data_IF_916493096740
#
_entry.id   IF_916493096740
#
_cell.length_a   1.000
_cell.length_b   1.000
_cell.length_c   1.000
_cell.angle_alpha   90.00
_cell.angle_beta   90.00
_cell.angle_gamma   90.00
#
_symmetry.space_group_name_H-M   'P 1'
#
loop_
_entity.id
_entity.type
_entity.pdbx_description
1 polymer ?
#
# COMPACT_ATOMS: atom_id res chain seq x y z
N UNK A 1 -15.48 3.20 8.84
CA UNK A 1 -15.00 2.26 7.95
C UNK A 1 -15.61 2.09 6.61
N UNK A 2 -16.68 2.15 6.61
CA UNK A 2 -17.64 2.47 4.97
C UNK A 2 -17.44 3.74 4.16
N UNK A 3 -17.06 4.84 4.66
CA UNK A 3 -16.90 5.72 4.29
C UNK A 3 -15.42 6.22 3.50
N UNK A 4 -14.66 4.73 4.28
CA UNK A 4 -13.12 5.12 3.66
C UNK A 4 -12.83 4.15 3.01
N UNK A 5 -13.67 3.38 2.86
CA UNK A 5 -13.48 2.98 1.84
C UNK A 5 -14.13 3.34 0.33
N UNK A 6 -15.49 4.18 0.38
CA UNK A 6 -15.69 4.74 -0.83
C UNK A 6 -15.01 5.93 -1.18
N UNK A 7 -14.33 6.80 -0.20
CA UNK A 7 -13.38 7.46 -0.27
C UNK A 7 -11.89 6.84 -1.00
N UNK A 8 -11.23 5.36 -0.71
CA UNK A 8 -10.79 4.91 -1.71
C UNK A 8 -10.93 4.57 -2.98
N UNK A 9 -12.23 4.07 -3.33
CA UNK A 9 -12.78 4.01 -4.43
C UNK A 9 -13.17 4.64 -5.55
N UNK A 10 -13.64 6.21 -4.93
CA UNK A 10 -13.90 6.72 -5.10
C UNK A 10 -15.64 6.98 -5.50
N UNK A 11 -16.00 5.68 -5.16
CA UNK A 11 -17.28 5.00 -5.12
C UNK A 11 -18.30 5.02 -3.71
N UNK A 12 -19.71 6.36 -3.66
CA UNK A 12 -20.11 6.20 -2.94
C UNK A 12 -21.13 4.90 -2.46
N UNK A 13 -21.82 4.04 -1.51
CA UNK A 13 -22.15 3.20 -1.27
C UNK A 13 -21.53 1.81 -1.44
N UNK A 14 -20.28 1.56 -1.55
CA UNK A 14 -19.32 -0.17 -1.87
C UNK A 14 -19.75 -0.72 -0.60
N UNK A 15 -19.70 -1.80 -1.27
CA UNK A 15 -20.13 -2.68 -0.01
C UNK A 15 -19.37 -4.24 -0.17
N UNK A 16 -18.44 -4.42 0.87
CA UNK A 16 -17.18 -5.42 0.79
C UNK A 16 -18.09 -6.50 0.73
N UNK A 17 -17.47 -7.52 0.45
CA UNK A 17 -17.90 -8.84 -0.16
C UNK A 17 -17.18 -9.63 0.53
N UNK A 18 -17.82 -10.73 1.44
CA UNK A 18 -17.38 -11.94 1.95
C UNK A 18 -16.77 -12.90 1.36
N UNK A 19 -15.73 -13.85 2.20
CA UNK A 19 -14.91 -14.65 1.21
C UNK A 19 -15.99 -15.91 1.54
N UNK A 20 -15.98 -16.49 0.06
CA UNK A 20 -17.11 -17.56 -0.60
C UNK A 20 -16.58 -18.71 0.73
N UNK A 21 -17.57 -19.41 1.15
CA UNK A 21 -17.08 -20.81 2.03
C UNK A 21 -17.65 -21.95 1.07
N UNK A 22 -16.57 -23.25 1.60
CA UNK A 22 -15.27 -22.95 2.12
C UNK A 22 -14.63 -22.01 1.75
N UNK A 23 -13.80 -21.64 2.54
CA UNK A 23 -12.66 -20.96 2.11
C UNK A 23 -11.28 -21.49 1.87
N UNK A 24 -10.62 -21.59 0.94
CA UNK A 24 -9.48 -22.13 -0.17
C UNK A 24 -8.14 -21.18 0.25
N UNK A 25 -7.52 -21.31 0.64
CA UNK A 25 -6.24 -20.28 0.97
C UNK A 25 -4.83 -20.96 0.03
N UNK A 26 -4.53 -19.57 -0.57
CA UNK A 26 -3.04 -19.89 -1.39
C UNK A 26 -2.30 -20.72 -0.57
N UNK A 27 -1.71 -21.18 -1.28
CA UNK A 27 0.02 -22.24 -0.87
C UNK A 27 0.44 -21.72 -1.15
N UNK A 28 1.95 -21.53 -0.72
CA UNK A 28 2.87 -20.38 -1.26
C UNK A 28 3.60 -21.61 -2.42
N UNK A 29 3.76 -21.50 -3.79
CA UNK A 29 4.14 -22.31 -4.81
C UNK A 29 5.49 -21.68 -5.49
N UNK A 30 6.25 -22.25 -5.74
CA UNK A 30 7.30 -23.14 -4.85
C UNK A 30 7.32 -22.85 -3.01
N UNK A 31 7.25 -24.09 -2.73
CA UNK A 31 7.60 -24.55 -1.20
C UNK A 31 8.78 -23.88 -0.95
N UNK A 32 9.97 -23.83 -1.50
CA UNK A 32 11.64 -23.51 -1.33
C UNK A 32 11.14 -21.86 -1.22
N UNK A 33 11.87 -21.25 -0.22
CA UNK A 33 12.27 -20.04 -0.34
C UNK A 33 13.02 -19.21 -1.01
N UNK A 34 14.52 -20.02 -1.49
CA UNK A 34 15.38 -19.66 -1.88
C UNK A 34 15.22 -19.58 -3.62
N UNK A 35 13.84 -20.46 -4.23
CA UNK A 35 13.30 -20.46 -5.43
C UNK A 35 12.90 -18.77 -5.29
N UNK A 36 11.94 -18.36 -4.46
CA UNK A 36 11.49 -16.93 -4.59
C UNK A 36 12.67 -15.87 -4.76
N UNK A 37 13.70 -16.20 -3.63
CA UNK A 37 14.43 -15.37 -4.11
C UNK A 37 15.19 -15.04 -5.13
N UNK A 38 15.90 -16.60 -5.66
CA UNK A 38 16.05 -16.10 -7.53
C UNK A 38 15.45 -15.42 -8.33
N UNK A 39 14.17 -15.64 -8.01
CA UNK A 39 12.97 -15.29 -9.21
C UNK A 39 13.16 -13.66 -9.12
N UNK A 40 13.36 -13.64 -7.58
CA UNK A 40 12.91 -11.74 -7.11
C UNK A 40 14.16 -11.01 -8.15
N UNK A 41 15.50 -11.93 -7.81
CA UNK A 41 16.81 -11.39 -7.98
C UNK A 41 16.82 -11.02 -9.42
N UNK A 42 15.97 -11.99 -10.32
CA UNK A 42 16.22 -12.19 -11.90
C UNK A 42 14.90 -10.88 -12.64
N UNK A 43 13.76 -10.74 -11.70
CA UNK A 43 12.41 -10.28 -12.37
C UNK A 43 12.14 -8.95 -11.62
N UNK A 44 12.74 -8.88 -10.40
CA UNK A 44 11.91 -7.73 -9.64
C UNK A 44 12.66 -6.15 -10.15
N UNK A 45 12.27 -5.43 -10.52
CA UNK A 45 12.08 -3.80 -11.12
C UNK A 45 12.28 -2.99 -10.40
N UNK A 46 12.91 -3.23 -8.99
CA UNK A 46 14.25 -2.22 -8.18
C UNK A 46 15.61 -2.46 -8.58
N UNK A 47 15.69 -4.06 -8.70
CA UNK A 47 16.70 -4.62 -9.32
C UNK A 47 17.75 -4.37 -10.88
N UNK A 48 16.73 -4.19 -11.80
CA UNK A 48 16.67 -3.69 -13.17
C UNK A 48 17.10 -2.37 -13.05
N UNK A 49 16.04 -1.43 -12.10
CA UNK A 49 16.84 0.09 -11.93
C UNK A 49 18.12 0.40 -12.24
N UNK A 50 18.34 -0.25 -10.54
CA UNK A 50 19.75 -0.43 -9.90
C UNK A 50 20.89 -0.76 -11.07
N UNK A 51 20.17 -1.71 -11.86
CA UNK A 51 21.64 -2.26 -12.27
C UNK A 51 21.76 -1.58 -14.20
N UNK A 52 20.80 -0.58 -14.41
CA UNK A 52 20.55 0.44 -15.58
C UNK A 52 21.25 1.34 -15.14
N UNK A 53 20.79 1.94 -13.49
CA UNK A 53 21.86 3.05 -13.24
C UNK A 53 23.11 2.97 -13.19
N UNK A 54 23.77 1.58 -12.75
CA UNK A 54 25.20 1.32 -12.74
C UNK A 54 25.62 1.25 -14.19
N UNK A 55 24.99 0.62 -15.32
CA UNK A 55 24.98 0.58 -16.49
C UNK A 55 25.09 2.15 -17.41
N UNK A 56 24.27 3.24 -16.53
CA UNK A 56 24.73 4.84 -17.63
C UNK A 56 25.74 4.94 -16.41
N UNK A 57 26.30 5.12 -15.27
CA UNK A 57 27.54 5.17 -14.82
C UNK A 57 28.41 4.93 -15.42
N UNK A 58 28.48 3.62 -15.50
CA UNK A 58 29.75 3.27 -16.75
C UNK A 58 30.01 4.18 -17.96
N UNK A 59 28.52 4.70 -18.94
CA UNK A 59 28.81 5.24 -19.89
C UNK A 59 29.19 6.84 -19.33
N UNK A 60 29.06 7.14 -18.38
CA UNK A 60 29.14 8.27 -17.82
C UNK A 60 31.00 8.72 -18.23
N UNK A 61 31.20 7.51 -17.13
CA UNK A 61 33.11 7.20 -17.11
C UNK A 61 33.13 7.32 -18.88
N UNK A 62 32.99 6.86 -19.99
CA UNK A 62 33.20 6.57 -20.94
C UNK A 62 33.13 7.94 -21.70
N UNK A 63 32.01 8.91 -21.35
CA UNK A 63 32.31 10.42 -21.41
C UNK A 63 32.95 10.86 -20.93
N UNK A 64 33.14 11.15 -19.88
CA UNK A 64 34.65 12.18 -19.17
C UNK A 64 35.78 11.56 -19.50
N UNK A 65 35.79 10.38 -20.17
CA UNK A 65 37.43 9.71 -20.94
C UNK A 65 37.33 11.02 -22.64
N UNK A 66 36.35 10.85 -22.70
CA UNK A 66 35.89 11.20 -23.83
C UNK A 66 36.41 12.74 -23.80
N UNK A 67 36.34 13.46 -22.96
CA UNK A 67 36.37 14.89 -22.92
C UNK A 67 38.34 15.41 -23.61
N UNK A 68 38.95 14.31 -23.15
CA UNK A 68 40.18 14.27 -23.96
C UNK A 68 40.07 14.29 -25.40
N UNK A 69 39.21 13.79 -25.85
CA UNK A 69 39.03 13.92 -27.61
C UNK A 69 38.59 15.02 -28.40
N UNK A 70 38.93 15.25 -29.90
CA UNK A 70 38.69 16.27 -30.33
C UNK A 70 37.30 16.42 -30.54
N UNK A 71 36.38 17.50 -30.50
CA UNK A 71 34.73 17.85 -30.98
C UNK A 71 34.67 18.51 -32.33
N UNK A 72 33.81 18.10 -33.10
CA UNK A 72 33.50 18.66 -34.86
C UNK A 72 32.14 18.79 -34.53
N UNK A 73 32.22 20.39 -34.53
CA UNK A 73 30.16 20.93 -34.87
C UNK A 73 30.06 21.58 -36.32
N UNK A 74 29.36 21.23 -36.67
CA UNK A 74 28.63 21.57 -37.52
C UNK A 74 27.37 22.97 -37.42
N UNK A 75 28.17 23.95 -37.91
CA UNK A 75 26.70 25.17 -37.67
C UNK A 75 26.00 25.64 -39.12
N UNK A 76 24.96 25.22 -38.77
CA UNK A 76 24.05 25.85 -40.20
C UNK A 76 23.04 26.85 -39.58
N UNK A 77 23.67 28.32 -40.27
CA UNK A 77 22.39 29.90 -39.85
C UNK A 77 21.86 30.05 -40.65
N UNK A 78 20.49 30.61 -40.66
CA UNK A 78 19.57 31.76 -41.70
C UNK A 78 19.20 32.71 -40.99
N UNK A 79 19.96 34.07 -40.72
CA UNK A 79 19.23 35.02 -40.30
C UNK A 79 18.71 36.09 -41.11
N UNK A 80 17.39 36.73 -40.61
CA UNK A 80 16.76 37.82 -41.34
C UNK A 80 16.31 38.45 -40.43
N UNK A 81 17.10 39.40 -40.88
CA UNK A 81 17.85 41.05 -40.04
C UNK A 81 16.65 42.38 -40.98
N UNK A 82 15.32 42.63 -40.38
CA UNK A 82 14.60 43.60 -40.70
C UNK A 82 14.79 45.27 -39.84
N UNK A 83 15.25 46.36 -40.52
CA UNK A 83 14.99 47.82 -39.90
C UNK A 83 14.32 48.30 -40.65
N UNK A 84 13.01 48.23 -40.57
CA UNK A 84 11.87 49.35 -41.51
C UNK A 84 12.15 50.51 -41.32
N UNK A 85 12.33 51.20 -40.14
CA UNK A 85 13.21 52.33 -39.79
C UNK A 85 14.09 52.91 -39.58
N UNK A 86 15.24 52.15 -39.76
CA UNK A 86 16.71 52.06 -40.08
C UNK A 86 17.33 51.75 -38.46
N UNK A 87 18.89 52.33 -38.79
CA UNK A 87 19.20 51.96 -36.91
C UNK A 87 19.49 53.16 -36.56
N UNK A 88 20.04 53.57 -35.23
CA UNK A 88 20.79 54.44 -34.84
C UNK A 88 21.59 55.37 -35.31
N UNK A 89 22.18 54.65 -36.83
CA UNK A 89 23.56 55.13 -37.34
C UNK A 89 22.81 55.67 -38.53
N UNK A 90 21.76 54.86 -39.35
CA UNK A 90 21.20 55.40 -40.37
C UNK A 90 19.86 55.14 -40.17
N UNK A 91 19.03 56.25 -41.42
CA UNK A 91 17.86 56.63 -41.75
C UNK A 91 16.82 55.59 -42.51
N UNK A 92 17.85 54.91 -43.32
CA UNK A 92 17.33 53.96 -44.44
C UNK A 92 16.70 52.86 -43.50
N UNK A 93 15.67 52.17 -43.97
CA UNK A 93 15.47 51.40 -43.63
C UNK A 93 16.18 50.00 -44.40
N UNK A 94 16.44 48.95 -43.70
CA UNK A 94 17.66 47.70 -44.38
C UNK A 94 17.02 46.37 -43.87
N UNK A 95 16.72 45.73 -45.03
CA UNK A 95 16.43 44.35 -44.95
C UNK A 95 17.71 43.42 -45.34
N UNK A 96 18.53 42.85 -44.15
CA UNK A 96 19.74 42.32 -44.26
C UNK A 96 19.45 40.18 -44.38
N UNK A 97 19.26 39.50 -45.49
CA UNK A 97 19.44 37.69 -45.07
C UNK A 97 20.64 37.29 -45.53
N UNK A 98 21.05 36.66 -44.33
CA UNK A 98 22.33 36.26 -44.05
C UNK A 98 22.13 34.65 -44.30
N UNK A 99 22.80 33.84 -44.63
CA UNK A 99 23.13 32.48 -44.60
C UNK A 99 24.51 32.11 -44.44
N UNK A 100 24.57 31.39 -43.30
CA UNK A 100 25.93 30.96 -42.83
C UNK A 100 26.10 29.45 -42.40
N UNK A 101 27.22 28.87 -43.04
CA UNK A 101 27.74 27.71 -42.66
C UNK A 101 29.00 27.35 -42.25
N UNK A 102 29.29 26.49 -41.41
CA UNK A 102 31.06 26.76 -40.26
C UNK A 102 31.10 25.09 -39.81
N UNK A 103 32.01 24.21 -39.75
CA UNK A 103 32.34 23.46 -39.41
C UNK A 103 33.74 24.24 -37.95
N UNK A 104 33.60 23.91 -36.73
CA UNK A 104 34.23 24.13 -35.87
C UNK A 104 34.67 22.83 -34.83
N UNK A 105 36.38 23.08 -34.96
CA UNK A 105 36.94 21.68 -34.83
C UNK A 105 37.66 22.37 -33.10
N UNK A 106 37.59 21.66 -32.12
CA UNK A 106 38.00 22.19 -30.85
C UNK A 106 38.52 20.78 -30.20
N UNK A 107 39.58 20.85 -29.70
CA UNK A 107 40.57 20.15 -29.16
C UNK A 107 41.36 20.53 -27.72
N UNK A 108 41.17 20.55 -26.90
CA UNK A 108 41.84 20.77 -25.34
C UNK A 108 43.28 20.16 -25.42
N UNK A 109 43.85 21.06 -25.71
CA UNK A 109 45.58 20.95 -25.29
C UNK A 109 45.78 20.22 -23.72
N UNK A 110 45.05 21.44 -22.83
CA UNK A 110 45.42 21.25 -21.64
C UNK A 110 44.21 22.19 -21.15
N UNK A 111 43.83 21.33 -19.81
CA UNK A 111 41.93 21.61 -18.73
C UNK A 111 42.77 21.76 -17.42
N UNK A 112 43.77 22.04 -17.01
CA UNK A 112 44.28 21.98 -15.90
C UNK A 112 43.63 20.85 -14.76
N UNK A 113 44.19 20.00 -15.57
CA UNK A 113 43.40 18.05 -14.81
C UNK A 113 41.82 18.12 -14.61
N UNK A 114 41.44 19.12 -15.19
CA UNK A 114 39.83 19.16 -14.75
C UNK A 114 39.22 17.51 -15.92
N UNK A 115 39.44 17.14 -16.54
CA UNK A 115 39.17 15.84 -17.56
C UNK A 115 39.59 14.93 -16.45
N UNK A 116 40.88 14.64 -15.95
CA UNK A 116 41.10 13.45 -15.04
C UNK A 116 40.39 13.76 -13.88
N UNK A 117 40.47 14.92 -12.67
CA UNK A 117 39.23 15.06 -12.07
C UNK A 117 38.06 14.61 -12.05
N UNK A 118 37.25 14.67 -13.38
CA UNK A 118 35.69 14.37 -13.57
C UNK A 118 36.24 12.95 -13.75
N UNK A 119 37.11 12.17 -14.55
CA UNK A 119 37.19 10.87 -14.68
C UNK A 119 36.96 9.73 -13.00
N UNK A 120 38.16 10.86 -12.14
CA UNK A 120 38.24 9.67 -10.94
C UNK A 120 36.96 10.06 -10.50
N UNK A 121 35.96 11.48 -10.04
CA UNK A 121 34.55 11.86 -9.91
C UNK A 121 33.82 10.98 -10.44
N UNK A 122 33.52 10.16 -11.98
CA UNK A 122 32.47 9.38 -12.44
C UNK A 122 33.04 7.68 -12.01
N UNK A 123 34.07 7.35 -11.62
CA UNK A 123 34.58 6.44 -11.09
C UNK A 123 34.02 6.19 -9.95
N UNK A 124 34.36 6.38 -8.71
CA UNK A 124 33.58 6.90 -7.79
C UNK A 124 32.54 7.21 -7.70
N UNK A 125 31.58 7.44 -8.51
CA UNK A 125 30.27 7.36 -8.49
C UNK A 125 29.39 5.93 -9.48
N UNK A 126 30.17 5.50 -10.07
CA UNK A 126 30.02 3.88 -10.50
C UNK A 126 30.84 2.84 -9.56
N UNK A 127 31.03 3.32 -8.96
CA UNK A 127 31.58 2.27 -7.20
C UNK A 127 30.63 2.50 -6.51
N UNK A 128 29.80 3.76 -6.39
CA UNK A 128 28.63 3.94 -5.81
C UNK A 128 27.19 3.57 -6.17
N UNK A 129 27.09 3.57 -7.14
CA UNK A 129 25.99 2.86 -8.06
C UNK A 129 25.92 1.37 -8.01
N UNK A 130 27.17 0.62 -7.97
CA UNK A 130 27.82 -0.76 -7.87
C UNK A 130 26.87 -1.57 -6.56
N UNK A 131 26.99 -0.31 -5.30
CA UNK A 131 26.80 -0.48 -3.46
C UNK A 131 25.61 -0.98 -3.98
N UNK A 132 24.91 0.26 -4.34
CA UNK A 132 23.55 0.57 -4.79
C UNK A 132 22.64 -0.52 -4.74
N UNK A 133 23.25 -1.23 -5.72
CA UNK A 133 22.62 -2.45 -7.07
C UNK A 133 22.90 -3.54 -5.71
N UNK A 134 24.14 -3.82 -5.17
CA UNK A 134 24.22 -4.68 -3.90
C UNK A 134 23.44 -4.62 -2.99
N UNK A 135 22.82 -3.34 -2.58
CA UNK A 135 21.77 -2.93 -1.32
C UNK A 135 20.91 -3.49 -1.54
N UNK A 136 20.38 -3.24 -3.02
CA UNK A 136 18.90 -3.03 -4.01
C UNK A 136 18.72 -4.81 -3.35
N UNK A 137 19.52 -5.61 -4.24
CA UNK A 137 19.70 -6.82 -4.13
C UNK A 137 19.30 -7.44 -2.63
N UNK A 138 20.10 -7.35 -2.10
CA UNK A 138 19.77 -7.95 -0.43
C UNK A 138 18.43 -7.11 0.01
N UNK A 139 18.61 -6.26 0.24
CA UNK A 139 17.06 -5.70 0.23
C UNK A 139 15.69 -6.34 -0.21
N UNK A 140 15.81 -6.46 -1.67
CA UNK A 140 14.67 -7.06 -2.06
C UNK A 140 14.85 -8.95 -1.64
N UNK A 141 15.77 -9.45 -1.52
CA UNK A 141 16.05 -10.82 -1.31
C UNK A 141 15.23 -10.85 0.74
N UNK A 142 15.74 -9.80 1.42
CA UNK A 142 15.17 -9.85 2.86
C UNK A 142 13.48 -9.79 2.54
N UNK A 143 13.53 -8.80 2.00
CA UNK A 143 11.67 -8.54 1.81
C UNK A 143 11.30 -9.63 0.91
N UNK A 144 11.96 -10.39 0.27
CA UNK A 144 11.04 -11.61 -0.42
C UNK A 144 10.70 -12.52 0.66
N UNK A 145 12.03 -12.96 1.02
CA UNK A 145 12.24 -13.69 2.37
C UNK A 145 11.10 -13.68 3.73
N UNK A 146 11.28 -11.87 3.79
CA UNK A 146 10.01 -12.15 4.83
C UNK A 146 8.64 -11.99 4.70
N UNK A 147 8.35 -12.00 3.76
CA UNK A 147 6.75 -11.86 3.11
C UNK A 147 6.62 -13.62 2.94
N UNK A 148 7.69 -14.52 2.47
CA UNK A 148 7.17 -15.97 2.71
C UNK A 148 7.27 -16.05 3.81
N UNK A 149 8.19 -16.06 4.81
CA UNK A 149 7.87 -16.22 6.42
C UNK A 149 6.35 -16.07 7.11
N UNK A 150 6.23 -14.65 6.99
CA UNK A 150 4.98 -14.12 6.97
C UNK A 150 3.36 -15.15 6.74
N UNK A 151 3.45 -15.56 5.28
CA UNK A 151 2.50 -16.10 4.20
C UNK A 151 2.54 -17.58 5.01
N UNK A 152 3.77 -18.17 5.59
CA UNK A 152 3.57 -19.67 5.85
C UNK A 152 3.04 -19.54 7.24
N UNK A 153 3.42 -18.59 8.18
CA UNK A 153 3.55 -18.56 9.71
C UNK A 153 1.55 -18.32 9.66
N UNK A 154 1.44 -17.42 8.56
CA UNK A 154 -0.05 -16.89 8.95
C UNK A 154 -1.44 -18.48 8.12
N UNK A 155 -0.27 -18.97 7.42
CA UNK A 155 -1.56 -20.42 7.15
C UNK A 155 -1.26 -21.05 8.23
N UNK A 156 -0.31 -21.24 9.26
CA UNK A 156 -0.28 -22.10 10.85
C UNK A 156 -1.35 -21.50 11.48
N UNK A 157 -1.14 -20.19 11.46
CA UNK A 157 -2.35 -19.23 12.87
C UNK A 157 -3.74 -19.35 11.89
N UNK A 158 -3.81 -19.59 11.06
CA UNK A 158 -5.32 -19.97 10.37
C UNK A 158 -5.73 -21.40 10.75
N UNK A 159 -4.97 -22.50 10.73
CA UNK A 159 -5.45 -23.65 11.15
C UNK A 159 -5.52 -23.54 12.49
N UNK A 160 -4.26 -22.55 13.62
CA UNK A 160 -4.93 -22.44 15.23
C UNK A 160 -5.78 -22.27 15.31
N UNK A 161 -6.56 -21.26 14.47
CA UNK A 161 -7.72 -20.87 15.03
C UNK A 161 -8.98 -21.48 14.42
N UNK A 162 -8.46 -22.30 13.62
CA UNK A 162 -9.76 -23.46 13.27
C UNK A 162 -10.08 -23.97 14.00
N UNK A 163 -8.77 -24.76 15.11
CA UNK A 163 -9.36 -25.59 16.09
C UNK A 163 -9.75 -24.92 17.32
N UNK A 164 -9.17 -23.88 17.46
CA UNK A 164 -9.85 -22.98 18.59
C UNK A 164 -11.04 -22.43 18.19
N UNK A 165 -11.67 -22.22 16.80
CA UNK A 165 -13.05 -22.16 17.05
C UNK A 165 -13.60 -23.20 17.39
N UNK A 166 -13.38 -24.43 16.89
CA UNK A 166 -14.51 -25.60 16.68
C UNK A 166 -14.24 -26.05 18.59
N UNK A 167 -12.54 -25.93 19.87
CA UNK A 167 -12.94 -26.03 20.78
C UNK A 167 -14.07 -24.94 21.65
N UNK A 168 -13.48 -23.78 21.10
CA UNK A 168 -14.81 -22.69 21.63
C UNK A 168 -16.26 -22.90 21.57
N UNK A 169 -16.71 -23.50 19.92
CA UNK A 169 -17.57 -24.14 19.52
C UNK A 169 -18.36 -24.84 20.83
N UNK A 170 -17.77 -26.22 21.19
CA UNK A 170 -17.95 -27.33 22.16
C UNK A 170 -17.79 -26.77 23.53
N UNK A 171 -16.94 -25.61 23.79
CA UNK A 171 -17.34 -24.96 25.34
C UNK A 171 -18.78 -24.62 25.56
N UNK A 172 -18.71 -23.72 24.50
CA UNK A 172 -20.17 -22.73 24.38
C UNK A 172 -21.53 -23.80 24.24
N UNK A 173 -21.77 -25.23 23.85
CA UNK A 173 -22.82 -26.05 23.71
C UNK A 173 -22.35 -27.01 25.21
N UNK A 174 -21.46 -27.31 25.86
CA UNK A 174 -21.33 -27.72 26.82
C UNK A 174 -21.87 -26.72 27.98
N UNK A 175 -21.50 -25.64 28.25
CA UNK A 175 -22.45 -24.40 29.10
C UNK A 175 -23.16 -24.50 28.94
N UNK A 176 -23.88 -24.01 27.56
CA UNK A 176 -25.46 -23.96 27.53
C UNK A 176 -26.18 -25.07 28.05
N UNK A 177 -26.00 -26.66 27.81
CA UNK A 177 -26.50 -27.92 28.64
C UNK A 177 -26.16 -27.83 29.98
N UNK A 178 -25.07 -27.18 30.94
CA UNK A 178 -25.17 -27.05 32.11
C UNK A 178 -26.07 -26.06 32.34
N UNK A 179 -26.09 -24.63 31.60
CA UNK A 179 -27.23 -23.76 32.14
C UNK A 179 -28.41 -24.77 31.66
N UNK A 180 -28.72 -25.09 31.31
CA UNK A 180 -30.38 -26.19 31.13
C UNK A 180 -30.32 -26.77 32.54
N UNK A 181 -29.52 -27.78 32.80
CA UNK A 181 -29.45 -28.36 33.94
C UNK A 181 -29.16 -28.21 35.43
N UNK A 182 -29.16 -26.58 35.44
CA UNK A 182 -28.98 -25.76 36.39
C UNK A 182 -27.62 -26.26 36.95
N UNK A 183 -26.41 -26.54 36.24
CA UNK A 183 -25.08 -26.39 37.27
C UNK A 183 -24.69 -25.54 36.78
N UNK A 184 -24.92 -24.73 35.29
CA UNK A 184 -24.04 -23.52 35.27
C UNK A 184 -24.85 -22.39 35.92
N UNK A 185 -24.03 -20.93 35.38
CA UNK A 185 -25.38 -19.98 35.30
C UNK A 185 -24.75 -18.82 33.95
N UNK A 186 -26.07 -17.93 34.31
CA UNK A 186 -25.89 -17.73 32.44
C UNK A 186 -24.45 -17.10 32.24
N UNK A 187 -23.93 -16.35 32.84
CA UNK A 187 -22.88 -15.52 32.97
C UNK A 187 -21.75 -16.55 32.27
N UNK A 188 -21.82 -17.92 32.39
CA UNK A 188 -20.77 -18.88 31.73
C UNK A 188 -21.04 -19.01 30.08
N UNK A 189 -22.19 -19.10 30.19
CA UNK A 189 -22.52 -19.38 28.46
C UNK A 189 -22.53 -17.99 28.44
N UNK A 190 -22.89 -17.02 28.50
CA UNK A 190 -22.09 -15.65 27.96
C UNK A 190 -20.67 -15.17 27.19
N UNK A 191 -19.92 -15.60 28.43
CA UNK A 191 -18.52 -15.79 28.76
C UNK A 191 -18.03 -16.47 27.30
N UNK A 192 -18.55 -17.68 27.19
CA UNK A 192 -18.29 -18.87 26.27
C UNK A 192 -19.01 -18.39 24.64
N UNK A 193 -19.86 -17.45 24.96
CA UNK A 193 -20.24 -16.96 23.57
C UNK A 193 -19.32 -15.95 22.76
N UNK A 194 -19.16 -14.62 23.73
CA UNK A 194 -18.04 -14.23 23.84
C UNK A 194 -16.96 -14.73 23.03
N UNK A 195 -16.44 -15.68 23.69
CA UNK A 195 -15.15 -16.09 23.47
C UNK A 195 -15.26 -16.62 22.31
N UNK A 196 -16.40 -17.27 21.66
CA UNK A 196 -16.45 -17.74 20.44
C UNK A 196 -16.47 -16.98 19.57
N UNK A 197 -17.46 -15.70 19.43
CA UNK A 197 -17.43 -14.82 18.56
C UNK A 197 -15.82 -13.69 18.16
N UNK A 198 -14.90 -13.89 19.53
CA UNK A 198 -13.85 -13.36 19.43
C UNK A 198 -13.26 -14.15 18.50
N UNK A 199 -12.90 -15.41 18.55
CA UNK A 199 -12.29 -16.32 17.67
C UNK A 199 -12.64 -16.47 16.39
N UNK A 200 -14.05 -16.52 16.23
CA UNK A 200 -14.56 -16.42 14.87
C UNK A 200 -14.31 -14.93 13.92
N UNK A 201 -14.08 -13.59 14.83
CA UNK A 201 -13.32 -12.76 13.94
C UNK A 201 -12.19 -12.60 14.23
N UNK A 202 -11.27 -13.47 15.05
CA UNK A 202 -9.51 -13.69 14.82
C UNK A 202 -9.49 -14.25 13.72
N UNK A 203 -10.08 -15.53 13.07
CA UNK A 203 -9.92 -16.51 12.33
C UNK A 203 -10.18 -15.73 10.81
N UNK A 204 -11.21 -15.08 10.49
CA UNK A 204 -11.67 -14.03 9.69
C UNK A 204 -10.58 -13.54 9.24
N UNK A 205 -9.88 -12.57 10.39
CA UNK A 205 -8.86 -11.71 10.21
C UNK A 205 -7.54 -12.12 10.00
N UNK A 206 -7.27 -13.54 10.39
CA UNK A 206 -6.50 -14.33 9.83
C UNK A 206 -6.14 -14.76 8.82
N UNK A 207 -7.54 -14.70 7.85
CA UNK A 207 -7.54 -15.78 6.43
C UNK A 207 -7.49 -14.71 5.82
N UNK A 208 -7.83 -13.92 6.12
CA UNK A 208 -7.28 -12.12 4.91
C UNK A 208 -5.75 -11.97 5.07
N UNK A 209 -5.51 -11.85 6.07
CA UNK A 209 -4.00 -11.76 6.16
C UNK A 209 -3.01 -12.67 5.75
N UNK A 210 -3.40 -13.79 5.32
CA UNK A 210 -2.80 -15.00 4.23
C UNK A 210 -3.22 -14.52 3.09
N UNK A 211 -4.57 -14.06 2.36
CA UNK A 211 -4.61 -13.89 1.22
C UNK A 211 -3.68 -12.24 0.90
N UNK A 212 -3.62 -11.60 1.59
CA UNK A 212 -3.07 -10.97 2.27
C UNK A 212 -1.24 -10.77 1.57
N UNK A 213 -1.23 -11.60 2.91
CA UNK A 213 0.18 -12.30 2.56
C UNK A 213 1.01 -12.81 1.24
N UNK A 214 0.23 -13.31 0.43
CA UNK A 214 0.44 -14.27 -0.72
C UNK A 214 0.56 -12.47 -1.82
N UNK A 215 -0.28 -11.83 -1.88
CA UNK A 215 -0.07 -10.37 -2.74
C UNK A 215 1.16 -9.94 -2.47
N UNK A 216 1.41 -9.62 -1.05
CA UNK A 216 2.50 -9.00 -0.76
C UNK A 216 3.98 -9.57 -1.14
N UNK A 217 3.58 -11.03 -0.77
CA UNK A 217 5.01 -12.30 -1.54
C UNK A 217 4.81 -11.71 -2.89
N UNK A 218 4.03 -12.01 -3.90
CA UNK A 218 4.34 -11.34 -5.05
C UNK A 218 4.51 -10.44 -5.38
N UNK A 219 4.34 -9.43 -4.81
CA UNK A 219 4.80 -7.94 -4.48
C UNK A 219 6.24 -7.59 -4.55
N UNK A 220 6.59 -8.33 -3.35
CA UNK A 220 8.02 -8.60 -2.69
C UNK A 220 9.30 -9.22 -3.73
N UNK A 221 8.41 -9.92 -4.66
CA UNK A 221 8.75 -10.76 -5.93
C UNK A 221 8.70 -10.28 -6.82
N UNK A 222 8.83 -9.10 -7.38
CA UNK A 222 8.42 -8.19 -8.63
C UNK A 222 7.23 -8.90 -9.97
N UNK A 223 6.58 -10.32 -9.46
CA UNK A 223 5.72 -11.14 -10.35
C UNK A 223 3.94 -10.53 -9.69
N UNK A 224 3.78 -9.51 -9.29
CA UNK A 224 2.35 -9.29 -8.76
C UNK A 224 1.72 -8.90 -9.88
N UNK A 225 0.74 -9.47 -10.88
CA UNK A 225 -0.19 -9.53 -11.97
C UNK A 225 -1.44 -8.99 -11.63
N UNK A 226 -2.13 -8.31 -12.58
CA UNK A 226 -3.44 -8.30 -12.88
C UNK A 226 -4.31 -9.67 -12.57
N UNK A 227 -3.70 -10.83 -12.94
CA UNK A 227 -4.24 -11.89 -12.76
C UNK A 227 -4.16 -12.58 -11.41
N UNK A 228 -3.45 -12.08 -10.88
CA UNK A 228 -3.29 -12.66 -9.02
C UNK A 228 -4.59 -11.47 -8.52
N UNK A 229 -4.79 -10.69 -8.57
CA UNK A 229 -5.72 -10.01 -7.92
C UNK A 229 -7.05 -10.29 -8.33
N UNK A 230 -7.61 -10.16 -9.89
CA UNK A 230 -8.28 -11.31 -10.53
C UNK A 230 -8.90 -12.95 -9.62
N UNK A 231 -7.97 -13.43 -9.79
CA UNK A 231 -7.87 -14.85 -9.06
C UNK A 231 -8.18 -14.64 -7.32
N UNK A 232 -7.66 -13.65 -6.47
CA UNK A 232 -8.07 -13.13 -5.27
C UNK A 232 -9.90 -13.20 -5.35
N UNK A 233 -10.27 -12.07 -6.10
CA UNK A 233 -11.36 -11.48 -6.40
C UNK A 233 -11.81 -12.47 -6.78
N UNK A 234 -12.13 -13.51 -7.50
CA UNK A 234 -12.43 -15.11 -7.83
C UNK A 234 -12.96 -15.92 -6.18
N UNK A 235 -12.00 -15.52 -5.28
CA UNK A 235 -12.19 -16.00 -3.92
C UNK A 235 -13.48 -15.58 -3.00
N UNK A 236 -13.74 -14.37 -3.28
CA UNK A 236 -14.90 -13.59 -2.69
C UNK A 236 -16.29 -14.19 -3.30
N UNK A 237 -17.24 -14.00 -2.39
CA UNK A 237 -18.75 -14.50 -2.54
C UNK A 237 -19.01 -13.76 -3.94
N UNK A 238 -19.72 -14.81 -4.59
CA UNK A 238 -20.51 -13.83 -6.18
C UNK A 238 -21.64 -13.20 -5.86
N UNK A 239 -21.81 -11.65 -5.78
CA UNK A 239 -22.77 -11.26 -5.76
C UNK A 239 -23.94 -11.97 -6.61
N UNK A 240 -24.81 -12.70 -6.32
CA UNK A 240 -25.73 -12.96 -7.39
C UNK A 240 -26.14 -14.08 -7.02
N UNK A 241 -26.20 -15.03 -5.66
CA UNK A 241 -27.09 -15.42 -5.02
C UNK A 241 -27.44 -15.65 -3.49
N UNK A 242 -28.73 -15.20 -3.82
CA UNK A 242 -29.42 -14.69 -2.41
C UNK A 242 -28.90 -13.86 -1.01
N UNK A 243 -28.85 -12.88 -1.13
CA UNK A 243 -29.38 -12.20 -0.39
C UNK A 243 -31.03 -12.11 -0.20
N UNK A 244 -32.12 -13.16 -0.45
CA UNK A 244 -33.09 -13.13 -0.42
C UNK A 244 -33.81 -11.61 0.12
N UNK A 245 -34.36 -10.27 -0.71
CA UNK A 245 -34.83 -9.32 -0.28
C UNK A 245 -36.06 -9.94 -0.13
N UNK A 246 -36.18 -9.95 1.47
CA UNK A 246 -37.63 -9.76 1.90
C UNK A 246 -38.64 -9.32 0.93
N UNK A 247 -39.40 -10.15 0.34
CA UNK A 247 -40.37 -9.76 -0.61
C UNK A 247 -41.01 -8.21 0.01
N UNK A 248 -41.45 -7.26 -1.32
CA UNK A 248 -42.03 -6.26 -0.36
C UNK A 248 -43.59 -6.38 -0.28
N UNK A 249 -44.19 -6.76 0.86
CA UNK A 249 -45.08 -7.24 1.13
C UNK A 249 -45.71 -8.44 1.92
N UNK A 250 -45.38 -7.98 3.20
CA UNK A 250 -45.70 -8.69 4.34
C UNK A 250 -45.47 -7.55 5.78
N UNK A 251 -46.18 -6.79 5.78
CA UNK A 251 -46.58 -5.79 6.82
C UNK A 251 -46.64 -6.96 7.57
N UNK A 252 -46.12 -6.68 9.04
CA UNK A 252 -46.57 -7.69 10.30
C UNK A 252 -48.13 -6.81 10.78
N UNK A 253 -48.49 -7.85 10.79
CA UNK A 253 -50.28 -7.02 11.30
C UNK A 253 -50.10 -6.81 12.55
N UNK A 254 -50.63 -5.79 12.79
CA UNK A 254 -50.26 -4.72 13.91
C UNK A 254 -51.28 -5.42 14.90
N UNK A 255 -50.36 -6.14 16.09
CA UNK A 255 -50.96 -6.62 17.04
C UNK A 255 -51.96 -5.53 17.71
N UNK A 256 -53.62 -5.86 18.11
CA UNK A 256 -53.79 -5.00 18.96
C UNK A 256 -53.15 -4.39 20.26
N UNK A 257 -52.99 -2.76 19.91
CA UNK A 257 -52.60 -1.82 21.06
C UNK A 257 -53.45 -2.14 22.47
N UNK A 258 -52.69 -2.41 23.46
CA UNK A 258 -52.80 -2.21 24.55
C UNK A 258 -52.80 -1.05 24.93
N UNK A 259 -53.81 -0.44 25.61
CA UNK A 259 -53.38 0.80 26.00
C UNK A 259 -52.36 0.72 27.49
N UNK A 260 -50.89 1.51 27.13
CA UNK A 260 -49.53 1.42 28.34
C UNK A 260 -50.15 2.81 28.96
N UNK A 261 -50.39 2.17 29.76
CA UNK A 261 -51.00 3.57 31.01
C UNK A 261 -49.27 4.08 31.54
N UNK A 262 -49.00 5.40 30.91
CA UNK A 262 -47.65 5.51 31.85
C UNK A 262 -47.30 5.36 33.42
N UNK A 263 -46.22 4.93 33.72
CA UNK A 263 -45.92 4.98 35.35
C UNK A 263 -45.92 6.35 35.75
N UNK A 264 -46.31 6.51 36.91
CA UNK A 264 -46.32 7.86 37.52
C UNK A 264 -44.84 8.48 37.59
N UNK A 265 -44.59 9.65 37.30
CA UNK A 265 -43.20 9.92 37.20
C UNK A 265 -43.15 9.94 38.86
N UNK A 266 -41.73 9.55 39.09
CA UNK A 266 -41.09 10.06 40.80
C UNK A 266 -40.56 11.22 40.52
N UNK A 267 -41.56 12.26 42.21
CA UNK A 267 -41.12 13.12 42.24
C UNK A 267 -39.76 13.43 42.80
N UNK A 268 -38.88 13.86 42.40
CA UNK A 268 -37.54 14.10 43.21
C UNK A 268 -37.76 15.27 43.72
N UNK A 269 -37.64 14.95 45.17
CA UNK A 269 -37.46 16.09 46.34
C UNK A 269 -36.46 17.19 45.63
N UNK A 270 -37.07 18.28 46.24
CA UNK A 270 -35.30 19.55 45.85
C UNK A 270 -34.45 19.40 46.94
N UNK A 271 -33.52 19.36 45.95
CA UNK A 271 -31.61 19.03 46.41
C UNK A 271 -31.86 20.58 47.74
N UNK A 272 -31.43 20.14 48.69
CA UNK A 272 -30.95 21.33 49.79
C UNK A 272 -30.00 22.27 49.31
N UNK A 273 -30.31 23.77 49.24
CA UNK A 273 -29.17 24.69 48.31
C UNK A 273 -28.31 24.54 49.98
N UNK A 274 -26.93 24.40 49.47
CA UNK A 274 -25.71 24.82 50.79
C UNK A 274 -25.73 25.68 50.37
N UNK A 275 -25.30 26.96 52.08
CA UNK A 275 -24.86 28.36 51.30
C UNK A 275 -23.30 28.41 51.17
N UNK A 276 -23.18 28.56 50.02
CA UNK A 276 -21.94 29.56 49.69
C UNK A 276 -20.88 29.98 50.14
N UNK A 277 -20.17 29.21 50.74
CA UNK A 277 -18.62 29.53 51.69
C UNK A 277 -17.55 30.28 50.95
N UNK A 278 -17.33 31.89 50.95
CA UNK A 278 -16.19 32.43 50.10
C UNK A 278 -14.81 31.83 51.32
N UNK A 279 -13.31 31.55 50.33
CA UNK A 279 -12.29 31.12 50.56
C UNK A 279 -11.70 32.30 51.53
N UNK A 280 -11.02 32.46 52.29
CA UNK A 280 -10.47 33.41 53.65
C UNK A 280 -9.42 34.20 52.60
N UNK A 281 -9.13 35.40 53.06
CA UNK A 281 -8.32 35.76 52.38
C UNK A 281 -6.69 35.60 52.60
N UNK A 282 -5.57 35.15 52.13
CA UNK A 282 -4.57 34.94 52.33
C UNK A 282 -3.53 36.07 52.46
N UNK A 283 -3.20 36.71 53.84
CA UNK A 283 -2.31 37.61 53.84
C UNK A 283 -0.83 37.43 53.39
N UNK A 284 0.27 38.55 53.37
CA UNK A 284 1.34 38.55 52.56
C UNK A 284 2.00 38.03 53.62
#
# INVERSE_FOLDING_TARGET
>A
KKVVLDQLVGRPGSVPVPLAQPVVLPTATPANIEAWVAQAEEAHPAIRQAQLGLDVAGLEIRKAEAGHKPTLDANLGYNITRNPHGTSTSTVGTRIDAASVGVVFNMPLFAGFATENRIKETLALEDQSRSVLEGTRRSVAQATRAAYLGLVSGVGQVKALEAAEASSQSALDANRLGYQVGVRINIDVLNSQSQLYQTKRDLAQARYNVLLGNLKLRQANGTLTVDDMNAINSTLAKNGSTAASPAPGERPQAAPSVPVTPPPIPVVPPVPVQPFNPPAPTMP
#
